data_IF_902859503185
#
_entry.id   IF_902859503185
#
_cell.length_a   1.000
_cell.length_b   1.000
_cell.length_c   1.000
_cell.angle_alpha   90.00
_cell.angle_beta   90.00
_cell.angle_gamma   90.00
#
_symmetry.space_group_name_H-M   'P 1'
#
loop_
_entity.id
_entity.type
_entity.pdbx_description
1 polymer ?
#
# COMPACT_ATOMS: atom_id res chain seq x y z
N UNK A 1 -2.50 -2.65 -20.25
CA UNK A 1 -2.91 -2.25 -19.00
C UNK A 1 -3.75 -3.21 -18.03
N UNK A 2 -3.45 -4.21 -17.55
CA UNK A 2 -4.02 -5.10 -16.98
C UNK A 2 -4.95 -4.69 -15.29
N UNK A 3 -6.01 -4.91 -15.45
CA UNK A 3 -6.72 -4.35 -14.05
C UNK A 3 -6.94 -5.65 -13.30
N UNK A 4 -6.86 -6.15 -12.14
CA UNK A 4 -7.20 -7.59 -11.67
C UNK A 4 -8.67 -6.85 -10.52
N UNK A 5 -9.47 -7.28 -10.69
CA UNK A 5 -10.40 -7.24 -9.80
C UNK A 5 -11.04 -8.49 -8.80
N UNK A 6 -10.66 -8.90 -8.20
CA UNK A 6 -10.74 -10.01 -6.74
C UNK A 6 -11.10 -9.39 -5.95
N UNK A 7 -11.81 -9.94 -4.59
CA UNK A 7 -11.75 -10.27 -3.66
C UNK A 7 -10.95 -10.17 -2.65
N UNK A 8 -9.93 -11.25 -2.62
CA UNK A 8 -9.00 -11.18 -2.16
C UNK A 8 -7.65 -11.85 -3.00
N UNK A 9 -6.37 -11.37 -2.94
CA UNK A 9 -5.12 -11.30 -3.25
C UNK A 9 -4.48 -12.27 -2.51
N UNK A 10 -3.32 -13.28 -2.65
CA UNK A 10 -2.38 -13.61 -1.58
C UNK A 10 -1.09 -14.15 -2.68
N UNK A 11 0.09 -12.99 -2.37
CA UNK A 11 1.40 -13.59 -3.65
C UNK A 11 2.63 -13.63 -2.46
N UNK A 12 3.47 -13.62 -2.81
CA UNK A 12 4.78 -13.74 -2.54
C UNK A 12 5.33 -11.88 -2.90
N UNK A 13 4.78 -11.82 -4.60
CA UNK A 13 5.46 -10.42 -4.89
C UNK A 13 4.45 -10.45 -6.01
N UNK A 14 3.94 -9.01 -5.91
CA UNK A 14 3.18 -8.69 -6.71
C UNK A 14 4.09 -7.29 -7.87
N UNK A 15 3.75 -7.37 -9.58
CA UNK A 15 4.54 -6.46 -10.25
C UNK A 15 3.12 -6.49 -11.08
N UNK A 16 2.75 -5.16 -11.19
CA UNK A 16 1.89 -5.27 -12.35
C UNK A 16 1.35 -2.93 -12.50
N UNK A 17 0.43 -3.21 -13.40
CA UNK A 17 0.54 -1.17 -13.68
C UNK A 17 -0.82 -0.81 -12.44
N UNK A 18 -2.00 -1.67 -12.19
CA UNK A 18 -3.28 -1.17 -11.16
C UNK A 18 -4.28 -2.61 -10.53
N UNK A 19 -4.14 -1.95 -9.59
CA UNK A 19 -4.93 -3.36 -8.73
C UNK A 19 -6.19 -3.05 -7.89
N UNK A 20 -7.48 -3.46 -8.24
CA UNK A 20 -8.84 -3.05 -7.45
C UNK A 20 -9.12 -4.19 -6.59
N UNK A 21 -8.55 -4.13 -5.23
CA UNK A 21 -9.34 -5.46 -4.52
C UNK A 21 -10.26 -4.96 -3.24
N UNK A 22 -10.43 -6.18 -2.68
CA UNK A 22 -10.95 -5.71 -1.18
C UNK A 22 -9.91 -6.02 -0.36
N UNK A 23 -9.36 -7.16 0.03
CA UNK A 23 -8.28 -7.33 0.51
C UNK A 23 -7.08 -7.46 -0.45
N UNK A 24 -5.55 -7.43 0.35
CA UNK A 24 -4.16 -7.43 -0.30
C UNK A 24 -3.37 -7.69 0.43
N UNK A 25 -2.87 -9.09 0.45
CA UNK A 25 -1.42 -9.28 0.99
C UNK A 25 -0.26 -9.89 0.47
N UNK A 26 0.66 -9.34 0.54
CA UNK A 26 2.08 -9.46 -0.05
C UNK A 26 3.21 -9.76 0.83
N UNK A 27 4.57 -10.27 0.35
CA UNK A 27 5.69 -9.60 1.18
C UNK A 27 6.38 -8.69 0.57
N UNK A 28 6.36 -8.48 -0.79
CA UNK A 28 6.62 -7.18 -1.31
C UNK A 28 5.33 -6.85 -2.72
N UNK A 29 5.62 -5.24 -2.82
CA UNK A 29 4.65 -4.80 -4.26
C UNK A 29 5.63 -4.04 -4.82
N UNK A 30 5.66 -3.98 -6.24
CA UNK A 30 6.26 -3.33 -6.69
C UNK A 30 4.73 -2.75 -7.91
N UNK A 31 4.41 -1.41 -7.83
CA UNK A 31 3.00 -1.05 -8.30
C UNK A 31 3.13 0.49 -8.54
N UNK A 32 2.61 0.56 -10.25
CA UNK A 32 2.10 1.99 -9.94
C UNK A 32 1.16 2.62 -9.04
N UNK A 33 -0.45 1.88 -9.29
CA UNK A 33 -1.32 2.30 -8.18
C UNK A 33 -1.87 1.23 -8.06
N UNK A 34 -2.11 1.29 -6.44
CA UNK A 34 -3.00 0.28 -6.05
C UNK A 34 -4.82 1.01 -5.06
N UNK A 35 -5.82 1.00 -5.44
CA UNK A 35 -7.07 0.98 -4.43
C UNK A 35 -7.40 -0.32 -3.91
N UNK A 36 -7.11 -0.44 -2.79
CA UNK A 36 -7.51 -1.42 -1.73
C UNK A 36 -8.96 -1.23 -0.57
N UNK A 37 -9.47 -1.85 0.24
CA UNK A 37 -10.06 -1.76 1.28
C UNK A 37 -8.95 -2.19 2.12
N UNK A 38 -8.34 -2.96 2.49
CA UNK A 38 -7.07 -3.49 3.39
C UNK A 38 -6.08 -3.91 2.34
N UNK A 39 -4.60 -3.17 2.72
CA UNK A 39 -3.88 -3.92 2.56
C UNK A 39 -2.81 -3.76 3.53
N UNK A 40 -1.98 -5.06 3.18
CA UNK A 40 -1.08 -5.58 4.09
C UNK A 40 0.09 -5.79 3.30
N UNK A 41 1.72 -5.61 3.80
CA UNK A 41 3.13 -6.30 3.66
C UNK A 41 4.34 -6.20 4.55
N UNK A 42 5.58 -6.45 3.86
CA UNK A 42 6.29 -6.51 4.32
C UNK A 42 7.10 -4.98 4.15
N UNK A 43 7.17 -4.56 2.25
CA UNK A 43 7.49 -3.78 1.71
C UNK A 43 6.89 -3.30 0.57
N UNK A 44 6.57 -2.02 0.73
CA UNK A 44 5.59 -1.45 -0.55
C UNK A 44 6.99 -0.60 -1.21
N UNK A 45 6.84 -0.56 -2.73
CA UNK A 45 7.49 0.25 -3.16
C UNK A 45 6.72 0.88 -4.57
N UNK A 46 6.14 2.03 -4.86
CA UNK A 46 4.77 2.13 -5.23
C UNK A 46 4.50 3.97 -5.13
N UNK A 47 4.06 4.01 -6.57
CA UNK A 47 3.94 5.59 -6.57
C UNK A 47 2.41 6.00 -6.04
N UNK A 48 1.47 5.19 -6.06
CA UNK A 48 0.14 6.40 -5.40
C UNK A 48 -0.47 4.88 -5.08
N UNK A 49 -0.72 5.04 -3.87
CA UNK A 49 -1.68 4.42 -3.44
C UNK A 49 -3.07 5.37 -2.56
N UNK A 50 -4.09 4.45 -2.70
CA UNK A 50 -5.37 4.93 -2.00
C UNK A 50 -6.39 3.74 -1.40
N UNK A 51 -6.28 3.94 0.09
CA UNK A 51 -6.66 2.59 0.83
C UNK A 51 -7.54 2.75 2.32
N UNK A 52 -8.29 2.22 2.65
CA UNK A 52 -8.58 2.48 3.90
C UNK A 52 -8.25 1.73 5.24
N UNK A 53 -7.12 0.82 5.17
CA UNK A 53 -6.23 0.42 5.88
C UNK A 53 -5.36 -0.13 5.56
N UNK A 54 -3.93 0.59 5.80
CA UNK A 54 -2.84 0.03 4.99
C UNK A 54 -1.72 -0.11 6.74
N UNK A 55 -1.19 -1.77 6.07
CA UNK A 55 -0.50 -1.82 7.34
C UNK A 55 1.07 -2.05 6.90
N UNK A 56 2.12 -1.71 6.79
CA UNK A 56 3.62 -2.24 6.49
C UNK A 56 4.54 -2.09 7.32
N UNK A 57 5.84 -2.97 7.40
CA UNK A 57 7.17 -2.66 8.39
C UNK A 57 7.77 -1.78 7.57
N UNK A 58 8.23 -1.47 6.00
CA UNK A 58 8.41 -0.67 5.34
C UNK A 58 7.64 -0.23 4.14
N UNK A 59 7.47 1.22 3.54
CA UNK A 59 7.18 1.98 2.32
C UNK A 59 8.06 3.02 2.13
N UNK A 60 8.02 3.05 0.47
CA UNK A 60 8.79 4.01 -0.48
C UNK A 60 7.71 4.50 -0.64
N UNK A 61 7.45 5.35 -1.20
CA UNK A 61 6.02 6.09 -1.83
C UNK A 61 5.70 7.97 -2.28
N UNK A 62 5.65 8.04 -3.34
CA UNK A 62 5.35 8.88 -3.53
C UNK A 62 4.21 9.59 -3.04
N UNK A 63 3.05 8.79 -3.46
CA UNK A 63 2.06 9.49 -3.15
C UNK A 63 0.72 8.47 -2.10
N UNK A 64 0.33 8.67 -0.62
CA UNK A 64 -0.49 8.25 0.05
C UNK A 64 -1.72 8.93 0.39
N UNK A 65 -2.66 8.42 0.24
CA UNK A 65 -4.27 8.65 0.72
C UNK A 65 -5.17 7.66 1.16
N UNK A 66 -4.82 7.67 3.01
CA UNK A 66 -5.25 6.39 3.52
C UNK A 66 -6.05 6.87 4.43
N UNK A 67 -6.97 6.10 5.13
CA UNK A 67 -8.19 6.43 6.04
C UNK A 67 -6.99 6.10 7.75
N UNK A 68 -6.71 4.90 7.40
CA UNK A 68 -5.64 4.32 8.54
C UNK A 68 -4.10 3.64 7.94
N UNK A 69 -3.12 4.41 8.52
CA UNK A 69 -2.10 3.82 8.67
C UNK A 69 -0.84 3.32 9.73
N UNK A 70 -0.63 2.41 9.33
CA UNK A 70 0.73 1.90 10.41
C UNK A 70 1.86 1.63 9.70
N UNK A 71 2.75 1.64 10.21
CA UNK A 71 3.70 1.92 9.78
C UNK A 71 5.43 1.30 10.95
N UNK A 72 6.16 0.53 10.74
CA UNK A 72 7.54 1.22 11.26
C UNK A 72 8.11 2.14 10.90
N UNK A 73 8.69 2.31 9.42
CA UNK A 73 9.05 3.36 8.93
C UNK A 73 8.18 3.64 7.43
N UNK A 74 8.32 5.14 6.84
CA UNK A 74 7.92 5.27 5.68
C UNK A 74 8.58 6.25 5.04
N UNK A 75 9.07 6.55 3.83
CA UNK A 75 9.00 7.64 3.24
C UNK A 75 8.48 7.75 2.08
N UNK A 76 8.08 9.30 2.31
CA UNK A 76 7.15 9.73 1.53
C UNK A 76 7.11 11.44 0.78
N UNK A 77 7.18 12.32 -0.07
CA UNK A 77 7.45 13.09 -0.45
C UNK A 77 6.08 13.52 -0.82
N UNK A 78 4.51 13.09 -0.26
CA UNK A 78 2.98 13.52 0.16
C UNK A 78 2.37 12.91 0.56
N UNK A 79 1.99 12.92 2.19
CA UNK A 79 1.01 12.25 2.62
C UNK A 79 -0.38 13.11 2.89
N UNK A 80 -1.62 12.14 2.53
CA UNK A 80 -2.62 12.43 3.33
C UNK A 80 -3.00 11.58 4.41
N UNK A 81 -3.25 11.57 5.76
CA UNK A 81 -3.68 10.33 6.15
C UNK A 81 -4.64 10.86 7.35
N UNK A 82 -5.69 10.37 7.92
CA UNK A 82 -6.32 10.44 8.94
C UNK A 82 -6.35 10.45 10.02
N UNK A 83 -5.63 9.00 10.25
CA UNK A 83 -4.96 8.39 11.74
C UNK A 83 -3.72 7.53 10.70
N UNK A 84 -3.03 8.14 11.74
CA UNK A 84 -1.21 7.41 11.49
C UNK A 84 -0.55 6.89 13.42
N UNK A 85 -0.24 5.73 12.84
CA UNK A 85 0.52 4.94 13.64
C UNK A 85 1.66 4.47 13.45
N UNK A 86 3.10 5.34 13.53
CA UNK A 86 4.31 5.31 13.36
C UNK A 86 5.06 4.90 14.53
N UNK A 87 6.17 4.27 14.31
CA UNK A 87 7.63 4.17 15.18
C UNK A 87 8.45 5.68 14.92
N UNK A 88 8.95 5.88 13.16
CA UNK A 88 9.89 6.58 13.20
C UNK A 88 8.97 7.39 11.38
N UNK A 89 9.65 8.60 11.76
CA UNK A 89 9.73 9.21 10.44
C UNK A 89 10.68 9.49 9.90
N UNK A 90 11.09 9.36 8.60
CA UNK A 90 12.35 9.65 8.15
C UNK A 90 11.85 10.58 6.91
#
# INVERSE_FOLDING_TARGET
MTTIRVLKLASKKYDMTTIRVLKLASKKYDMTTIRVLKLASKKYDMTTIRVLKLASKKYDMTTIRVLKLASKKYDMTTIRVFKLASKKYL
#
